data_IF_729757831305
#
_entry.id   IF_729757831305
#
_cell.length_a   1.000
_cell.length_b   1.000
_cell.length_c   1.000
_cell.angle_alpha   90.00
_cell.angle_beta   90.00
_cell.angle_gamma   90.00
#
_symmetry.space_group_name_H-M   'P 1'
#
loop_
_entity.id
_entity.type
_entity.pdbx_description
1 polymer ?
#
# COMPACT_ATOMS: atom_id res chain seq x y z
N UNK A 1 -16.28 23.97 1.05
CA UNK A 1 -16.14 22.44 0.59
C UNK A 1 -15.06 22.09 0.31
N UNK A 2 -14.43 21.50 1.35
CA UNK A 2 -12.56 20.94 0.81
C UNK A 2 -12.95 19.33 1.13
N UNK A 3 -13.50 18.71 0.10
CA UNK A 3 -13.90 17.23 -0.53
C UNK A 3 -12.53 16.97 -1.00
N UNK A 4 -11.39 17.03 -0.46
CA UNK A 4 -10.13 16.39 -1.29
C UNK A 4 -9.35 15.81 -0.35
N UNK A 5 -9.81 14.61 -0.12
CA UNK A 5 -8.65 13.38 0.89
C UNK A 5 -6.71 14.08 1.10
N UNK A 6 -6.46 14.61 1.91
CA UNK A 6 -5.07 14.99 2.05
C UNK A 6 -4.13 13.77 1.52
N UNK A 7 -2.51 14.03 1.28
CA UNK A 7 -2.05 13.05 0.97
C UNK A 7 -1.20 12.65 2.61
N UNK A 8 -1.47 13.09 3.17
CA UNK A 8 -1.00 12.38 4.39
C UNK A 8 -2.34 11.62 5.40
N UNK A 9 -3.69 12.31 5.08
CA UNK A 9 -4.85 11.35 5.32
C UNK A 9 -4.62 10.50 4.27
N UNK A 10 -4.44 9.96 3.02
CA UNK A 10 -4.14 9.19 1.95
C UNK A 10 -2.98 7.88 2.47
N UNK A 11 -2.45 8.48 2.98
CA UNK A 11 -1.05 7.80 3.81
C UNK A 11 -1.55 7.06 5.00
N UNK A 12 -2.10 7.60 6.00
CA UNK A 12 -2.82 7.06 7.29
C UNK A 12 -3.98 5.63 6.83
N UNK A 13 -4.72 6.04 6.00
CA UNK A 13 -5.25 5.21 5.04
C UNK A 13 -5.21 4.02 4.35
N UNK A 14 -3.76 4.14 4.01
CA UNK A 14 -3.09 3.18 2.69
C UNK A 14 -3.22 2.08 3.40
N UNK A 15 -2.52 1.93 4.82
CA UNK A 15 -2.58 0.23 4.99
C UNK A 15 -3.41 -0.45 5.29
N UNK A 16 -4.51 0.60 5.76
CA UNK A 16 -6.30 -0.40 5.76
C UNK A 16 -7.13 -0.54 4.44
N UNK A 17 -6.53 0.34 3.52
CA UNK A 17 -6.91 0.28 2.51
C UNK A 17 -6.29 -0.82 1.24
N UNK A 18 -5.17 -1.15 1.46
CA UNK A 18 -4.69 -2.22 1.27
C UNK A 18 -4.84 -4.39 1.80
N UNK A 19 -4.89 -3.68 3.08
CA UNK A 19 -5.53 -4.37 3.69
C UNK A 19 -7.20 -4.76 3.65
N UNK A 20 -7.78 -3.91 2.78
CA UNK A 20 -9.27 -4.13 2.69
C UNK A 20 -10.17 -4.21 3.80
N UNK A 21 -9.67 -3.15 4.88
CA UNK A 21 -10.50 -2.99 5.92
C UNK A 21 -11.19 -1.80 6.02
N UNK A 22 -11.12 -0.57 4.59
CA UNK A 22 -11.80 0.33 4.98
C UNK A 22 -13.24 -0.19 4.10
N UNK A 23 -14.00 0.70 4.40
CA UNK A 23 -15.23 0.85 4.08
C UNK A 23 -15.60 1.65 2.61
N UNK A 24 -16.92 1.02 1.63
CA UNK A 24 -17.21 1.32 0.20
C UNK A 24 -16.70 2.93 -0.22
N UNK A 25 -17.57 3.69 0.69
CA UNK A 25 -17.11 5.18 0.86
C UNK A 25 -15.73 5.91 0.98
N UNK A 26 -14.84 5.30 2.00
CA UNK A 26 -13.68 5.71 2.02
C UNK A 26 -12.49 4.83 0.82
N UNK A 27 -12.61 3.40 0.58
CA UNK A 27 -12.01 3.02 -0.50
C UNK A 27 -12.46 3.97 -2.05
N UNK A 28 -13.62 4.81 -2.34
CA UNK A 28 -13.87 5.84 -3.30
C UNK A 28 -12.68 6.85 -2.99
N UNK A 29 -13.01 7.50 -1.68
CA UNK A 29 -11.86 8.55 -1.22
C UNK A 29 -10.44 8.48 -1.76
N UNK A 30 -10.00 7.45 -0.70
CA UNK A 30 -8.59 6.79 -1.24
C UNK A 30 -8.57 6.64 -2.92
N UNK A 31 -9.38 5.82 -3.61
CA UNK A 31 -9.13 5.74 -5.13
C UNK A 31 -9.43 7.06 -5.88
N UNK A 32 -10.10 8.04 -5.80
CA UNK A 32 -10.12 9.62 -6.33
C UNK A 32 -9.05 9.98 -5.97
N UNK A 33 -8.49 10.48 -4.84
CA UNK A 33 -6.48 10.83 -4.49
C UNK A 33 -5.92 9.89 -5.43
N UNK A 34 -5.54 8.56 -5.05
CA UNK A 34 -4.55 8.09 -5.92
C UNK A 34 -4.69 8.33 -7.41
N UNK A 35 -5.78 8.97 -8.30
CA UNK A 35 -6.41 9.06 -9.70
C UNK A 35 -5.62 10.25 -10.00
N UNK A 36 -5.81 11.23 -8.66
CA UNK A 36 -5.53 12.62 -8.79
C UNK A 36 -4.03 12.53 -8.39
N UNK A 37 -3.15 12.10 -7.51
CA UNK A 37 -1.74 11.90 -6.75
C UNK A 37 -1.13 10.63 -7.44
N UNK A 38 -0.69 11.12 -8.91
CA UNK A 38 0.56 9.99 -9.34
C UNK A 38 1.98 9.74 -7.59
N UNK A 39 2.26 10.59 -6.56
CA UNK A 39 2.47 10.04 -5.79
C UNK A 39 2.66 9.15 -4.62
N UNK A 40 1.42 9.38 -4.89
CA UNK A 40 0.31 8.52 -3.64
C UNK A 40 0.31 6.91 -4.27
N UNK A 41 -0.34 7.24 -5.63
CA UNK A 41 -0.90 5.94 -6.45
C UNK A 41 0.95 4.97 -6.41
N UNK A 42 2.45 5.39 -6.82
CA UNK A 42 3.41 5.01 -6.42
C UNK A 42 3.69 4.20 -5.17
N UNK A 43 3.22 4.73 -4.27
CA UNK A 43 3.50 4.32 -2.56
C UNK A 43 2.69 3.03 -2.56
N UNK A 44 1.69 3.33 -2.89
CA UNK A 44 0.23 2.33 -2.82
C UNK A 44 0.52 1.32 -3.66
N UNK A 45 1.07 1.05 -4.85
CA UNK A 45 1.66 0.04 -5.79
C UNK A 45 2.83 -0.55 -5.08
N UNK A 46 3.15 0.10 -4.49
CA UNK A 46 4.68 -0.58 -3.97
C UNK A 46 4.24 -1.31 -2.19
N UNK A 47 3.24 -0.76 -2.01
CA UNK A 47 3.19 -1.26 -0.27
C UNK A 47 1.52 -2.27 -0.77
N UNK A 48 0.87 -2.74 -1.90
CA UNK A 48 0.36 -3.99 -2.49
C UNK A 48 1.34 -4.56 -2.69
N UNK A 49 2.28 -4.42 -3.49
CA UNK A 49 3.44 -5.30 -4.04
C UNK A 49 4.11 -6.18 -2.59
N UNK A 50 4.26 -5.45 -1.67
CA UNK A 50 4.92 -5.98 -0.70
C UNK A 50 3.93 -6.43 0.09
N UNK A 51 2.26 -6.35 0.41
CA UNK A 51 1.57 -6.93 0.79
C UNK A 51 1.75 -8.74 0.52
N UNK A 52 1.61 -8.68 -0.74
CA UNK A 52 1.59 -9.98 -2.09
C UNK A 52 2.75 -10.91 -1.42
N UNK A 53 3.95 -9.91 -1.61
CA UNK A 53 5.62 -10.77 -1.21
C UNK A 53 5.04 -11.04 -0.34
N UNK A 54 5.17 -10.62 1.08
CA UNK A 54 4.44 -11.13 2.26
C UNK A 54 3.94 -12.21 2.54
N UNK A 55 2.99 -12.02 1.80
CA UNK A 55 1.91 -13.29 1.81
C UNK A 55 2.59 -14.61 1.62
N UNK A 56 2.81 -13.93 0.14
CA UNK A 56 3.57 -15.48 -1.37
C UNK A 56 4.61 -16.17 0.25
N UNK A 57 5.44 -15.60 0.61
CA UNK A 57 6.42 -16.28 1.54
C UNK A 57 5.89 -16.79 2.95
N UNK A 58 4.97 -16.43 3.24
CA UNK A 58 4.45 -16.69 4.30
C UNK A 58 3.31 -18.19 3.89
N UNK A 59 3.01 -18.11 2.80
CA UNK A 59 2.25 -19.22 2.28
C UNK A 59 3.34 -20.66 1.79
N UNK A 60 4.38 -20.07 1.05
CA UNK A 60 5.64 -21.00 1.10
C UNK A 60 6.50 -21.81 1.91
N UNK A 61 6.08 -21.38 3.32
CA UNK A 61 7.29 -21.42 4.29
C UNK A 61 8.68 -21.41 4.02
N UNK A 62 9.08 -20.70 2.55
CA UNK A 62 10.56 -20.34 2.25
C UNK A 62 10.10 -18.97 1.61
N UNK A 63 10.26 -17.55 2.73
CA UNK A 63 10.63 -16.58 1.55
C UNK A 63 11.69 -16.69 0.30
N UNK A 64 11.59 -16.52 -0.59
CA UNK A 64 12.32 -16.31 -1.80
C UNK A 64 13.62 -15.24 -1.52
N UNK A 65 15.08 -15.84 -1.74
CA UNK A 65 16.45 -14.74 -1.23
C UNK A 65 16.51 -13.44 -1.76
N UNK A 66 15.68 -13.66 -3.15
CA UNK A 66 15.18 -12.28 -3.79
C UNK A 66 14.64 -11.05 -2.98
N UNK A 67 13.76 -11.13 -1.89
CA UNK A 67 12.97 -10.66 -1.20
C UNK A 67 13.97 -10.41 -0.09
N UNK A 68 14.82 -11.12 0.73
CA UNK A 68 15.74 -11.24 1.43
C UNK A 68 16.43 -9.90 1.53
N UNK A 69 17.17 -9.54 0.35
CA UNK A 69 18.05 -8.68 -0.50
C UNK A 69 17.41 -7.88 -0.75
N UNK A 70 16.12 -7.35 -0.79
CA UNK A 70 15.43 -6.27 -1.36
C UNK A 70 14.87 -5.49 0.48
N UNK A 71 14.87 -6.33 1.26
CA UNK A 71 14.32 -5.85 2.53
C UNK A 71 15.19 -5.43 3.19
N UNK A 72 16.78 -6.09 3.06
CA UNK A 72 18.08 -5.61 3.85
C UNK A 72 18.42 -4.26 3.44
N UNK A 73 18.30 -3.61 1.86
CA UNK A 73 18.51 -2.37 1.51
C UNK A 73 17.49 -1.42 2.00
N UNK A 74 16.06 -1.64 2.44
CA UNK A 74 15.10 -0.77 2.83
C UNK A 74 15.05 -0.45 3.91
N UNK A 75 15.64 -0.88 5.46
CA UNK A 75 15.85 -1.35 6.53
C UNK A 75 17.67 -1.41 6.93
N UNK A 76 17.90 -0.73 6.22
CA UNK A 76 19.24 -0.45 6.42
C UNK A 76 19.65 0.61 5.99
#
# INVERSE_FOLDING_TARGET
MNGNLSCDECMERLDEFVDRELTDAEIREVRLHLEFCPPCEERYRFQAGFKRLVKVCCEQDKAPAALREKLQKILF
#
